data_IF_447422311805
#
_entry.id   IF_447422311805
#
_cell.length_a   1.000
_cell.length_b   1.000
_cell.length_c   1.000
_cell.angle_alpha   90.00
_cell.angle_beta   90.00
_cell.angle_gamma   90.00
#
_symmetry.space_group_name_H-M   'P 1'
#
loop_
_entity.id
_entity.type
_entity.pdbx_description
1 polymer ?
#
# COMPACT_ATOMS: atom_id res chain seq x y z
N UNK A 1 -6.27 20.01 -9.92
CA UNK A 1 -4.60 20.20 -10.09
C UNK A 1 -4.40 18.52 -8.91
N UNK A 2 -4.85 18.37 -8.10
CA UNK A 2 -4.88 17.83 -7.47
C UNK A 2 -4.20 16.14 -7.70
N UNK A 3 -4.36 16.00 -8.99
CA UNK A 3 -3.90 14.69 -9.45
C UNK A 3 -2.55 14.97 -9.75
N UNK A 4 -2.38 16.31 -10.36
CA UNK A 4 -0.99 16.79 -10.64
C UNK A 4 0.33 16.82 -9.14
N UNK A 5 -0.66 17.21 -8.63
CA UNK A 5 0.29 17.19 -7.37
C UNK A 5 0.56 16.36 -6.15
N UNK A 6 -0.13 14.74 -6.43
CA UNK A 6 0.10 14.06 -5.93
C UNK A 6 1.01 13.26 -6.90
N UNK A 7 0.86 13.62 -8.20
CA UNK A 7 2.03 13.08 -9.05
C UNK A 7 3.54 13.35 -9.05
N UNK A 8 3.38 14.49 -9.12
CA UNK A 8 4.56 15.44 -8.11
C UNK A 8 5.10 15.16 -7.32
N UNK A 9 4.59 14.88 -6.26
CA UNK A 9 5.10 14.48 -5.01
C UNK A 9 5.82 13.15 -5.30
N UNK A 10 5.15 12.19 -5.59
CA UNK A 10 5.54 10.78 -6.02
C UNK A 10 6.94 10.57 -6.87
N UNK A 11 6.89 11.65 -8.01
CA UNK A 11 8.17 11.82 -8.57
C UNK A 11 9.26 12.41 -7.78
N UNK A 12 8.85 13.27 -7.38
CA UNK A 12 9.94 13.81 -6.51
C UNK A 12 10.56 12.81 -5.34
N UNK A 13 9.88 12.33 -4.25
CA UNK A 13 10.20 11.26 -3.72
C UNK A 13 11.18 10.21 -4.42
N UNK A 14 10.37 9.68 -5.74
CA UNK A 14 11.24 8.73 -6.31
C UNK A 14 12.89 9.04 -6.44
N UNK A 15 12.52 10.63 -7.30
CA UNK A 15 14.16 11.17 -7.77
C UNK A 15 14.75 12.10 -6.62
N UNK A 16 14.30 11.77 -4.91
CA UNK A 16 15.16 11.80 -4.03
C UNK A 16 15.93 10.48 -3.68
N UNK A 17 14.81 9.64 -3.53
CA UNK A 17 15.36 8.00 -3.24
C UNK A 17 16.59 7.54 -4.25
N UNK A 18 16.66 7.77 -5.28
CA UNK A 18 17.59 7.54 -6.16
C UNK A 18 18.72 8.07 -6.35
N UNK A 19 18.58 9.20 -5.85
CA UNK A 19 19.80 10.54 -6.08
C UNK A 19 21.15 10.80 -4.60
N UNK A 20 20.24 10.09 -3.98
CA UNK A 20 20.41 10.16 -2.44
C UNK A 20 20.18 8.78 -1.19
N UNK A 21 20.66 7.45 -2.28
CA UNK A 21 20.83 6.35 -1.49
C UNK A 21 21.23 6.37 -0.09
N UNK A 22 21.99 7.28 1.00
CA UNK A 22 23.10 7.21 1.98
C UNK A 22 21.71 7.76 2.96
N UNK A 23 20.75 8.18 2.77
CA UNK A 23 19.97 8.50 3.34
C UNK A 23 18.47 7.36 4.00
N UNK A 24 18.76 6.81 2.80
CA UNK A 24 17.63 5.20 3.51
C UNK A 24 18.16 4.68 4.73
N UNK A 25 18.76 4.29 5.36
CA UNK A 25 19.09 3.39 6.81
C UNK A 25 18.12 4.62 7.86
N UNK A 26 18.53 6.03 7.55
CA UNK A 26 18.42 6.84 8.58
C UNK A 26 16.49 6.92 8.35
N UNK A 27 16.02 7.34 6.81
CA UNK A 27 14.47 7.57 6.99
C UNK A 27 14.06 5.98 6.99
N UNK A 28 14.31 5.15 7.01
CA UNK A 28 14.03 3.33 7.09
C UNK A 28 13.01 3.67 8.69
N UNK A 29 13.58 4.45 9.45
CA UNK A 29 13.61 4.55 11.00
C UNK A 29 11.91 5.07 10.92
N UNK A 30 11.83 6.12 9.92
CA UNK A 30 10.56 6.62 10.20
C UNK A 30 9.12 5.96 9.29
N UNK A 31 9.72 5.03 8.88
CA UNK A 31 8.77 4.13 7.97
C UNK A 31 7.53 3.49 8.72
N UNK A 32 7.72 3.03 9.63
CA UNK A 32 7.04 2.72 10.82
C UNK A 32 6.04 3.37 11.58
N UNK A 33 6.61 4.57 11.75
CA UNK A 33 5.59 5.87 12.49
C UNK A 33 5.01 6.23 11.67
N UNK A 34 4.84 6.80 10.28
CA UNK A 34 4.52 7.28 9.40
C UNK A 34 3.28 6.36 8.46
N UNK A 35 3.89 5.03 8.42
CA UNK A 35 2.60 3.94 8.42
C UNK A 35 1.57 4.50 9.69
N UNK A 36 2.06 3.65 10.72
CA UNK A 36 1.49 4.52 11.60
C UNK A 36 0.37 5.55 12.15
N UNK A 37 0.61 6.45 11.72
CA UNK A 37 0.01 7.79 11.29
C UNK A 37 -1.02 7.69 10.17
N UNK A 38 -0.64 7.29 9.31
CA UNK A 38 -1.37 7.22 7.68
C UNK A 38 -2.29 5.81 8.02
N UNK A 39 -2.54 5.14 9.03
CA UNK A 39 -3.37 4.15 9.34
C UNK A 39 -4.15 4.83 10.48
N UNK A 40 -3.42 5.41 11.47
CA UNK A 40 -4.65 6.36 12.60
C UNK A 40 -5.35 7.00 11.97
N UNK A 41 -5.04 8.13 10.95
CA UNK A 41 -5.75 8.82 9.90
C UNK A 41 -6.52 8.37 9.46
N UNK A 42 -6.91 7.25 8.49
CA UNK A 42 -7.38 6.14 7.89
C UNK A 42 -8.50 5.49 8.66
N UNK A 43 -8.06 5.15 10.16
CA UNK A 43 -9.51 4.62 10.82
C UNK A 43 -9.91 5.87 10.91
N UNK A 44 -9.56 7.38 11.66
CA UNK A 44 -10.80 8.47 12.30
C UNK A 44 -11.87 8.51 11.13
N UNK A 45 -11.10 8.38 9.66
CA UNK A 45 -12.00 8.60 8.86
C UNK A 45 -13.16 7.48 8.35
N UNK A 46 -12.96 6.75 9.14
CA UNK A 46 -14.10 5.57 9.10
C UNK A 46 -15.10 5.84 10.35
N UNK A 47 -16.66 5.78 9.64
CA UNK A 47 -17.01 5.68 10.94
C UNK A 47 -17.25 4.23 11.67
N UNK A 48 -17.04 4.56 12.94
CA UNK A 48 -17.00 2.89 13.62
C UNK A 48 -18.33 2.14 13.67
N UNK A 49 -19.23 2.64 14.16
CA UNK A 49 -20.48 2.33 13.94
C UNK A 49 -20.82 1.50 12.51
N UNK A 50 -20.58 2.28 11.51
CA UNK A 50 -20.40 1.50 10.26
C UNK A 50 -19.40 0.40 9.97
N UNK A 51 -18.35 0.36 11.00
CA UNK A 51 -17.67 -0.98 10.45
C UNK A 51 -17.78 -2.26 11.12
N UNK A 52 -18.85 -1.77 12.14
CA UNK A 52 -19.62 -2.99 12.83
C UNK A 52 -20.36 -3.56 12.35
N UNK A 53 -21.22 -3.13 11.77
CA UNK A 53 -22.29 -3.28 10.63
C UNK A 53 -21.89 -3.85 9.37
N UNK A 54 -20.68 -3.35 9.11
CA UNK A 54 -20.06 -3.96 7.70
C UNK A 54 -19.42 -5.39 7.89
N UNK A 55 -19.21 -5.42 9.15
CA UNK A 55 -18.51 -6.69 9.56
C UNK A 55 -19.76 -7.61 9.92
N UNK A 56 -20.61 -7.78 10.16
CA UNK A 56 -21.66 -8.58 10.33
C UNK A 56 -22.34 -9.35 8.90
N UNK A 57 -21.97 -8.47 7.82
CA UNK A 57 -22.08 -8.73 6.30
C UNK A 57 -21.51 -9.31 5.97
N UNK A 58 -21.63 -10.61 5.95
CA UNK A 58 -20.63 -12.31 5.61
C UNK A 58 -20.72 -11.91 4.26
N UNK A 59 -21.36 -11.71 3.27
CA UNK A 59 -20.93 -11.09 1.83
C UNK A 59 -20.04 -10.16 1.70
N UNK A 60 -19.93 -8.82 2.42
CA UNK A 60 -18.96 -8.53 1.88
C UNK A 60 -17.41 -8.39 3.00
N UNK A 61 -17.46 -9.13 3.79
CA UNK A 61 -16.54 -9.55 4.49
C UNK A 61 -15.82 -10.63 3.61
N UNK A 62 -16.07 -12.07 3.02
CA UNK A 62 -16.26 -13.24 2.16
C UNK A 62 -15.44 -12.30 0.55
N UNK A 63 -16.36 -11.10 0.14
CA UNK A 63 -16.04 -10.47 -0.72
C UNK A 63 -14.22 -9.29 -0.72
N UNK A 64 -14.05 -9.05 0.69
CA UNK A 64 -13.17 -8.24 1.11
C UNK A 64 -12.14 -9.24 1.45
N UNK A 65 -11.84 -10.94 1.80
CA UNK A 65 -11.17 -11.39 2.29
C UNK A 65 -10.82 -12.24 0.73
N UNK A 66 -11.43 -12.31 0.38
CA UNK A 66 -11.23 -12.85 -1.17
C UNK A 66 -10.18 -12.27 -1.90
N UNK A 67 -10.61 -10.84 -2.08
CA UNK A 67 -10.25 -9.80 -2.51
C UNK A 67 -8.68 -9.82 -2.24
N UNK A 68 -8.33 -9.54 -1.44
CA UNK A 68 -7.04 -9.37 -0.67
C UNK A 68 -6.35 -10.46 -0.26
N UNK A 69 -6.78 -11.39 -0.09
CA UNK A 69 -6.18 -12.63 0.12
C UNK A 69 -5.98 -13.73 -1.08
N UNK A 70 -6.81 -13.81 -2.05
CA UNK A 70 -6.95 -14.41 -3.46
C UNK A 70 -6.31 -13.93 -4.04
N UNK A 71 -7.39 -12.87 -4.74
CA UNK A 71 -7.16 -12.28 -6.18
C UNK A 71 -5.64 -11.46 -6.64
N UNK A 72 -5.98 -10.15 -5.14
CA UNK A 72 -4.06 -9.64 -5.04
C UNK A 72 -3.09 -10.55 -5.56
N UNK A 73 -3.12 -11.70 -4.55
CA UNK A 73 -1.61 -12.12 -4.85
C UNK A 73 -2.06 -13.21 -6.05
N UNK A 74 -2.98 -13.86 -6.69
CA UNK A 74 -3.21 -14.54 -8.12
C UNK A 74 -2.37 -13.23 -8.68
N UNK A 75 -3.22 -12.29 -9.12
CA UNK A 75 -2.83 -11.16 -10.07
C UNK A 75 -1.07 -10.78 -9.68
N UNK A 76 -0.81 -10.72 -8.84
CA UNK A 76 1.04 -10.64 -7.83
C UNK A 76 1.53 -11.61 -8.80
N UNK A 77 0.96 -13.08 -8.68
CA UNK A 77 1.99 -14.03 -9.32
C UNK A 77 1.84 -14.05 -10.43
N UNK A 78 1.23 -13.54 -10.99
CA UNK A 78 0.54 -13.60 -12.97
C UNK A 78 1.67 -12.31 -13.44
N UNK A 79 1.73 -11.70 -12.73
CA UNK A 79 2.63 -10.22 -13.04
C UNK A 79 4.01 -10.97 -13.09
N UNK A 80 4.34 -11.87 -11.67
CA UNK A 80 5.82 -12.42 -11.87
C UNK A 80 6.04 -13.19 -12.96
N UNK A 81 5.28 -13.82 -13.69
CA UNK A 81 5.44 -14.88 -15.03
C UNK A 81 5.66 -14.22 -16.18
N UNK A 82 4.96 -13.19 -16.12
CA UNK A 82 5.53 -11.93 -17.04
C UNK A 82 7.34 -11.72 -16.80
N UNK A 83 7.71 -11.49 -15.49
CA UNK A 83 8.96 -11.11 -15.42
C UNK A 83 10.04 -12.28 -15.93
N UNK A 84 11.45 -11.52 -16.41
CA UNK A 84 12.84 -12.75 -16.56
C UNK A 84 12.91 -13.34 -15.50
N UNK A 85 13.74 -14.48 -15.65
CA UNK A 85 13.61 -15.60 -14.15
C UNK A 85 14.75 -14.81 -13.53
N UNK A 86 15.46 -13.07 -13.74
CA UNK A 86 16.40 -12.66 -12.92
C UNK A 86 16.24 -12.22 -11.51
N UNK A 87 17.29 -13.66 -10.71
CA UNK A 87 17.27 -13.59 -9.55
C UNK A 87 17.10 -12.75 -8.59
N UNK A 88 17.17 -11.21 -9.11
CA UNK A 88 16.82 -9.98 -8.20
C UNK A 88 15.64 -9.90 -7.52
N UNK A 89 14.40 -10.54 -8.35
CA UNK A 89 13.02 -10.38 -7.82
C UNK A 89 12.17 -11.51 -7.47
N UNK A 90 13.23 -12.65 -7.30
CA UNK A 90 12.62 -14.30 -6.53
C UNK A 90 12.96 -14.27 -5.00
#
# INVERSE_FOLDING_TARGET
HQIAVYLGAMAAGALVGWAAPSFGPGLEHAINPVLGALLFVTFLQVPAADLVRSLRDGRFLSAALVVNFVVVPLVVTGMFVLLPADRAVR
#
